data_IF_093366918177
#
_entry.id   IF_093366918177
#
_cell.length_a   1.000
_cell.length_b   1.000
_cell.length_c   1.000
_cell.angle_alpha   90.00
_cell.angle_beta   90.00
_cell.angle_gamma   90.00
#
_symmetry.space_group_name_H-M   'P 1'
#
loop_
_entity.id
_entity.type
_entity.pdbx_description
1 polymer ?
#
# COMPACT_ATOMS: atom_id res chain seq x y z
N UNK A 1 -18.54 -15.45 15.84
CA UNK A 1 -19.47 -14.65 14.47
C UNK A 1 -18.84 -15.09 13.42
N UNK A 2 -19.63 -15.82 12.48
CA UNK A 2 -19.44 -16.11 11.15
C UNK A 2 -18.81 -14.35 10.17
N UNK A 3 -17.65 -14.60 9.87
CA UNK A 3 -17.49 -13.17 9.35
C UNK A 3 -16.76 -13.20 7.51
N UNK A 4 -18.15 -12.87 6.83
CA UNK A 4 -17.79 -12.34 5.29
C UNK A 4 -16.17 -11.52 4.97
N UNK A 5 -14.96 -12.04 4.83
CA UNK A 5 -13.98 -10.72 4.00
C UNK A 5 -14.21 -11.11 2.62
N UNK A 6 -14.14 -9.71 2.36
CA UNK A 6 -14.81 -9.40 0.60
C UNK A 6 -12.99 -8.94 0.10
N UNK A 7 -12.32 -9.92 -0.81
CA UNK A 7 -10.90 -9.25 -1.12
C UNK A 7 -9.75 -10.15 -0.65
N UNK A 8 -9.23 -10.78 -1.51
CA UNK A 8 -7.51 -11.85 -0.60
C UNK A 8 -6.44 -10.81 -0.58
N UNK A 9 -6.44 -9.75 -0.97
CA UNK A 9 -5.29 -8.64 -0.80
C UNK A 9 -4.12 -8.60 0.59
N UNK A 10 -3.64 -7.60 0.46
CA UNK A 10 -2.69 -7.58 2.03
C UNK A 10 -3.91 -7.09 3.01
N UNK A 11 -5.05 -6.97 2.88
CA UNK A 11 -5.89 -5.92 3.79
C UNK A 11 -6.99 -7.10 4.61
N UNK A 12 -7.21 -7.94 3.59
CA UNK A 12 -8.31 -9.10 3.67
C UNK A 12 -7.34 -10.57 4.18
N UNK A 13 -6.36 -10.65 3.68
CA UNK A 13 -5.76 -12.04 4.67
C UNK A 13 -5.26 -11.32 5.80
N UNK A 14 -4.86 -9.63 6.10
CA UNK A 14 -4.45 -9.71 7.09
C UNK A 14 -5.96 -9.52 8.30
N UNK A 15 -7.02 -8.91 8.26
CA UNK A 15 -8.08 -9.21 8.37
C UNK A 15 -8.73 -10.39 8.84
N UNK A 16 -8.60 -11.35 7.97
CA UNK A 16 -8.86 -13.16 8.04
C UNK A 16 -8.13 -13.52 9.40
N UNK A 17 -6.41 -13.43 9.45
CA UNK A 17 -5.67 -13.72 10.07
C UNK A 17 -5.91 -13.28 11.74
N UNK A 18 -6.13 -11.80 12.30
CA UNK A 18 -6.38 -10.94 13.36
C UNK A 18 -7.87 -11.72 13.80
N UNK A 19 -8.96 -11.99 12.29
CA UNK A 19 -9.95 -12.23 13.32
C UNK A 19 -10.15 -14.13 13.80
N UNK A 20 -9.45 -14.64 12.97
CA UNK A 20 -9.08 -15.77 13.54
C UNK A 20 -8.49 -16.29 14.66
N UNK A 21 -7.45 -15.16 15.20
CA UNK A 21 -6.78 -15.14 16.58
C UNK A 21 -7.70 -14.87 17.43
N UNK A 22 -8.75 -14.43 17.28
CA UNK A 22 -10.24 -13.96 18.38
C UNK A 22 -11.54 -14.67 18.28
N UNK A 23 -10.88 -16.26 17.32
CA UNK A 23 -11.71 -17.29 17.47
C UNK A 23 -12.90 -17.09 16.36
N UNK A 24 -12.75 -16.28 15.74
CA UNK A 24 -13.98 -16.01 14.78
C UNK A 24 -13.97 -17.02 13.19
N UNK A 25 -14.98 -17.35 13.32
CA UNK A 25 -15.30 -18.28 12.13
C UNK A 25 -15.14 -17.35 10.18
N UNK A 26 -13.95 -17.07 9.58
CA UNK A 26 -13.48 -16.35 8.66
C UNK A 26 -13.72 -16.94 7.13
N UNK A 27 -14.24 -16.37 6.11
CA UNK A 27 -14.32 -16.71 5.15
C UNK A 27 -13.46 -16.12 4.08
N UNK A 28 -12.79 -16.15 3.44
CA UNK A 28 -12.23 -15.08 2.24
C UNK A 28 -12.32 -15.33 1.00
N UNK A 29 -13.08 -13.87 0.39
CA UNK A 29 -13.71 -14.62 -0.73
C UNK A 29 -12.91 -13.66 -2.18
N UNK A 30 -12.54 -14.01 -2.82
CA UNK A 30 -11.26 -13.70 -3.71
C UNK A 30 -11.57 -13.44 -5.33
N UNK A 31 -11.79 -12.29 -6.01
CA UNK A 31 -11.82 -12.85 -7.48
C UNK A 31 -10.95 -13.41 -8.60
N UNK A 32 -9.71 -13.21 -8.07
CA UNK A 32 -8.73 -13.89 -8.91
C UNK A 32 -8.52 -15.06 -8.64
N UNK A 33 -8.78 -15.85 -9.75
CA UNK A 33 -8.59 -17.68 -9.60
C UNK A 33 -7.51 -18.10 -9.11
N UNK A 34 -6.33 -17.59 -9.03
CA UNK A 34 -5.06 -18.09 -8.55
C UNK A 34 -4.62 -16.58 -7.51
N UNK A 35 -3.93 -16.92 -6.77
CA UNK A 35 -2.88 -15.99 -6.14
C UNK A 35 -1.69 -16.13 -6.79
N UNK A 36 -1.19 -14.85 -8.13
CA UNK A 36 -0.22 -14.57 -9.01
C UNK A 36 0.71 -14.06 -8.08
N UNK A 37 2.12 -14.45 -7.96
CA UNK A 37 2.88 -13.81 -7.89
C UNK A 37 3.58 -12.45 -8.13
N UNK A 38 2.58 -11.77 -8.96
CA UNK A 38 2.42 -10.31 -9.76
C UNK A 38 2.78 -9.20 -8.45
N UNK A 39 3.81 -8.98 -8.68
CA UNK A 39 4.35 -7.66 -7.66
C UNK A 39 5.27 -6.78 -8.08
N UNK A 40 5.46 -5.70 -7.79
CA UNK A 40 6.92 -5.03 -7.29
C UNK A 40 7.78 -5.24 -5.93
N UNK A 41 8.60 -4.77 -5.46
CA UNK A 41 8.69 -4.32 -4.06
C UNK A 41 7.73 -3.84 -3.26
N UNK A 42 7.52 -3.60 -1.91
CA UNK A 42 7.09 -2.97 -1.20
C UNK A 42 8.12 -2.98 0.11
N UNK A 43 7.68 -1.81 1.03
CA UNK A 43 8.48 -0.95 1.84
C UNK A 43 7.69 -1.00 3.19
N UNK A 44 7.74 -1.97 3.99
CA UNK A 44 6.97 -1.98 5.68
C UNK A 44 7.89 -1.24 6.93
N UNK A 45 7.22 -0.30 7.13
CA UNK A 45 7.87 0.86 8.27
C UNK A 45 7.81 -0.35 9.49
N UNK A 46 8.30 0.79 10.82
CA UNK A 46 7.93 0.13 11.60
C UNK A 46 6.78 -0.43 12.83
N UNK A 47 5.44 0.28 12.04
CA UNK A 47 4.30 0.26 12.53
C UNK A 47 3.70 -0.83 12.10
N UNK A 48 3.74 -1.31 10.29
CA UNK A 48 3.55 -2.30 9.83
C UNK A 48 4.12 -3.82 10.47
N UNK A 49 5.35 -3.60 10.63
CA UNK A 49 5.92 -5.04 11.39
C UNK A 49 5.12 -5.00 12.82
N UNK A 50 5.25 -4.13 13.73
CA UNK A 50 4.98 -4.16 14.59
C UNK A 50 2.92 -5.12 14.36
N UNK A 51 2.01 -4.19 13.79
CA UNK A 51 1.01 -5.01 13.09
C UNK A 51 1.02 -6.86 13.08
N UNK A 52 2.24 -6.72 11.95
CA UNK A 52 2.79 -8.17 11.84
C UNK A 52 3.08 -8.94 12.73
N UNK A 53 4.01 -8.59 13.84
CA UNK A 53 4.19 -9.42 15.12
C UNK A 53 2.64 -9.42 15.86
N UNK A 54 2.15 -8.89 15.74
CA UNK A 54 0.79 -8.98 16.71
C UNK A 54 -0.23 -10.20 15.75
N UNK A 55 -0.27 -10.17 14.43
CA UNK A 55 -0.75 -11.17 13.50
C UNK A 55 0.28 -12.16 13.89
N UNK A 56 1.49 -12.44 14.02
CA UNK A 56 1.94 -13.30 14.46
C UNK A 56 2.79 -14.20 13.35
N UNK A 57 3.05 -13.40 12.28
CA UNK A 57 3.76 -13.36 11.10
C UNK A 57 5.01 -12.78 10.94
N UNK A 58 5.15 -11.56 11.74
CA UNK A 58 6.03 -10.39 11.34
C UNK A 58 8.01 -11.27 11.16
N UNK A 59 8.60 -12.16 11.86
CA UNK A 59 9.84 -12.68 11.71
C UNK A 59 9.92 -13.59 10.82
N UNK A 60 8.83 -14.41 10.05
CA UNK A 60 8.72 -15.03 9.07
C UNK A 60 8.37 -13.77 7.35
N UNK A 61 7.89 -12.79 7.92
CA UNK A 61 7.64 -11.61 6.42
C UNK A 61 9.31 -10.44 6.56
N UNK A 62 9.84 -10.68 8.26
CA UNK A 62 11.21 -9.95 7.88
C UNK A 62 12.51 -11.02 7.44
N UNK A 63 12.19 -12.45 7.36
CA UNK A 63 13.31 -13.21 6.80
C UNK A 63 12.71 -13.23 5.48
N UNK A 64 11.97 -12.48 4.57
CA UNK A 64 11.83 -12.47 3.21
C UNK A 64 12.42 -11.22 2.86
N UNK A 65 13.05 -10.61 3.07
CA UNK A 65 13.29 -8.98 2.79
C UNK A 65 14.59 -8.56 3.24
N UNK A 66 14.41 -7.54 3.22
CA UNK A 66 16.44 -6.98 3.73
C UNK A 66 16.09 -5.54 4.35
N UNK A 67 16.21 -5.60 5.62
CA UNK A 67 16.33 -4.20 6.10
C UNK A 67 16.73 -2.74 5.72
N UNK A 68 15.97 -1.78 5.91
CA UNK A 68 15.91 -0.76 5.61
C UNK A 68 16.97 0.25 6.24
N UNK A 69 18.12 0.67 5.80
CA UNK A 69 19.17 1.36 7.36
C UNK A 69 19.33 2.49 6.79
N UNK A 70 19.15 2.87 4.96
CA UNK A 70 19.83 4.45 4.35
C UNK A 70 18.40 4.77 3.82
N UNK A 71 17.74 5.67 3.75
CA UNK A 71 16.70 7.04 3.51
C UNK A 71 17.28 8.17 3.09
N UNK A 72 17.19 8.20 1.91
CA UNK A 72 17.61 9.35 1.00
C UNK A 72 16.53 10.24 -0.06
N UNK A 73 16.52 11.05 -0.31
CA UNK A 73 16.07 11.46 -1.76
C UNK A 73 17.68 12.44 -2.18
N UNK A 74 17.17 12.02 -3.58
CA UNK A 74 18.14 13.00 -4.49
C UNK A 74 17.69 13.91 -5.64
N UNK A 75 18.49 14.53 -6.45
CA UNK A 75 18.08 14.91 -7.21
C UNK A 75 18.28 13.97 -8.40
N UNK A 76 17.66 14.47 -9.67
CA UNK A 76 17.75 13.14 -10.68
C UNK A 76 19.56 13.12 -11.01
N UNK A 77 20.40 14.10 -10.84
CA UNK A 77 21.44 14.13 -11.39
C UNK A 77 22.35 13.26 -10.08
N UNK A 78 22.06 12.73 -8.85
CA UNK A 78 22.63 12.09 -8.16
C UNK A 78 23.32 12.94 -6.67
N UNK A 79 22.89 14.34 -6.81
CA UNK A 79 23.28 15.04 -5.72
C UNK A 79 21.96 15.18 -4.50
N UNK A 80 22.35 14.93 -3.16
CA UNK A 80 21.58 14.51 -2.03
C UNK A 80 20.93 15.92 -1.70
N UNK A 81 19.50 15.78 -1.67
CA UNK A 81 18.63 16.67 -0.60
C UNK A 81 18.96 16.75 0.62
N UNK A 82 18.03 15.41 0.90
CA UNK A 82 17.88 15.15 2.66
C UNK A 82 17.56 13.69 2.87
N UNK A 83 17.93 13.15 3.79
CA UNK A 83 18.52 11.82 4.48
C UNK A 83 17.51 11.82 5.37
N UNK A 84 16.65 10.52 5.75
CA UNK A 84 15.76 10.06 6.80
C UNK A 84 16.79 9.84 8.16
N UNK A 85 16.67 10.06 9.23
CA UNK A 85 17.12 9.81 10.13
C UNK A 85 17.09 7.80 9.85
N UNK A 86 18.66 7.69 10.80
CA UNK A 86 18.30 6.28 10.41
C UNK A 86 17.43 5.76 11.79
N UNK A 87 17.54 6.22 12.82
CA UNK A 87 16.24 5.25 13.79
C UNK A 87 14.47 5.75 13.07
N UNK A 88 15.09 6.41 12.37
CA UNK A 88 13.22 6.09 11.87
C UNK A 88 12.73 5.38 11.12
N UNK A 89 14.12 4.19 10.88
CA UNK A 89 14.20 3.55 9.44
C UNK A 89 14.19 2.05 10.51
N UNK A 90 14.83 1.66 11.94
CA UNK A 90 14.76 0.56 12.72
C UNK A 90 13.70 0.02 12.60
N UNK A 91 13.93 -1.55 12.70
CA UNK A 91 12.18 -1.90 12.22
C UNK A 91 11.63 -2.27 10.79
N UNK A 92 12.29 -1.40 9.81
CA UNK A 92 11.67 -1.50 8.73
C UNK A 92 12.49 -2.54 7.44
N UNK A 93 11.55 -3.14 7.15
CA UNK A 93 11.88 -4.24 6.28
C UNK A 93 11.34 -3.97 4.74
N UNK A 94 12.13 -4.18 3.52
CA UNK A 94 11.70 -4.03 1.86
C UNK A 94 12.00 -5.31 2.05
N UNK A 95 10.90 -5.98 0.66
CA UNK A 95 10.74 -7.56 0.05
C UNK A 95 10.27 -7.26 -1.14
N UNK A 96 10.54 -8.31 -1.63
CA UNK A 96 9.01 -8.40 -2.78
C UNK A 96 7.45 -8.40 -2.36
N UNK A 97 6.55 -7.98 -3.07
CA UNK A 97 5.21 -7.87 -2.80
C UNK A 97 4.69 -9.12 -2.62
N UNK A 98 4.83 -10.33 -3.84
CA UNK A 98 4.64 -11.65 -3.51
C UNK A 98 5.05 -12.47 -2.79
N UNK A 99 6.09 -11.97 -1.53
CA UNK A 99 6.78 -12.62 -0.72
C UNK A 99 5.58 -12.58 0.13
N UNK A 100 5.26 -11.04 0.42
CA UNK A 100 4.39 -10.97 1.78
C UNK A 100 3.10 -10.98 1.52
N UNK A 101 2.79 -10.94 -0.01
CA UNK A 101 1.41 -11.97 0.32
C UNK A 101 1.61 -13.63 0.53
N UNK A 102 2.39 -14.18 -0.04
CA UNK A 102 2.46 -15.52 0.39
C UNK A 102 2.61 -15.84 1.80
N UNK A 103 3.40 -15.26 2.09
CA UNK A 103 3.31 -15.44 3.91
C UNK A 103 1.78 -15.09 4.53
N UNK A 104 1.18 -14.31 3.88
CA UNK A 104 -0.68 -13.93 4.59
C UNK A 104 -1.58 -14.71 4.41
N UNK A 105 -0.77 -15.28 3.06
CA UNK A 105 -1.89 -16.26 2.59
C UNK A 105 -1.83 -17.66 3.28
N UNK A 106 -0.51 -17.66 3.32
CA UNK A 106 -0.53 -19.31 4.35
C UNK A 106 -0.59 -18.93 5.69
N UNK A 107 -0.78 -17.83 6.90
CA UNK A 107 -1.45 -17.31 7.27
C UNK A 107 -2.76 -17.81 7.69
N UNK A 108 -3.33 -17.23 6.79
CA UNK A 108 -4.93 -16.34 6.51
C UNK A 108 -5.69 -17.70 6.59
N UNK A 109 -5.48 -18.99 6.06
CA UNK A 109 -6.48 -19.87 6.10
C UNK A 109 -6.97 -20.11 4.76
N UNK A 110 -8.71 -20.39 5.19
CA UNK A 110 -9.23 -20.61 3.70
C UNK A 110 -9.78 -19.47 3.29
N UNK A 111 -8.95 -19.38 1.73
CA UNK A 111 -9.79 -18.59 1.08
C UNK A 111 -10.18 -18.77 -0.40
N UNK A 112 -11.29 -18.38 -0.73
CA UNK A 112 -11.94 -19.01 -1.64
C UNK A 112 -11.53 -17.94 -3.17
N UNK A 113 -10.95 -18.91 -4.07
CA UNK A 113 -10.42 -17.91 -4.91
C UNK A 113 -11.63 -18.28 -6.41
N UNK A 114 -11.55 -17.29 -7.36
CA UNK A 114 -12.14 -17.43 -8.57
C UNK A 114 -13.80 -16.67 -7.95
N UNK A 115 -14.40 -15.97 -6.81
CA UNK A 115 -15.37 -15.55 -6.18
C UNK A 115 -15.40 -14.17 -6.04
N UNK A 116 -15.95 -13.88 -7.34
CA UNK A 116 -16.01 -12.30 -7.59
C UNK A 116 -17.66 -11.82 -6.93
N UNK A 117 -17.40 -11.14 -5.60
CA UNK A 117 -18.54 -10.44 -5.16
C UNK A 117 -19.23 -9.33 -6.17
N UNK A 118 -20.73 -9.07 -6.33
CA UNK A 118 -21.17 -8.00 -7.00
C UNK A 118 -22.08 -7.05 -6.20
N UNK A 119 -22.97 -7.97 -5.28
CA UNK A 119 -23.56 -7.41 -4.13
C UNK A 119 -23.55 -7.38 -2.97
N UNK A 120 -23.75 -6.53 -2.08
CA UNK A 120 -24.19 -6.48 -0.72
C UNK A 120 -24.97 -6.80 -0.24
N UNK A 121 -26.03 -7.08 1.01
CA UNK A 121 -27.34 -6.94 1.37
C UNK A 121 -27.18 -7.48 2.70
N UNK A 122 -27.78 -6.43 3.62
CA UNK A 122 -28.14 -6.17 4.92
C UNK A 122 -29.46 -6.53 5.58
N UNK A 123 -29.68 -7.25 6.68
CA UNK A 123 -31.11 -7.74 7.31
C UNK A 123 -30.83 -7.74 9.14
N UNK A 124 -31.83 -7.58 9.60
CA UNK A 124 -32.15 -8.06 10.45
C UNK A 124 -31.08 -9.41 11.30
N UNK A 125 -31.20 -9.93 10.08
CA UNK A 125 -30.41 -12.01 10.92
C UNK A 125 -29.25 -11.39 10.69
N UNK A 126 -28.71 -10.90 9.23
CA UNK A 126 -27.09 -10.60 9.41
C UNK A 126 -26.80 -9.88 7.89
N UNK A 127 -25.52 -10.40 7.12
CA UNK A 127 -25.29 -9.99 5.90
C UNK A 127 -24.94 -11.16 5.15
N UNK A 128 -25.14 -10.56 3.54
CA UNK A 128 -25.39 -11.63 2.47
C UNK A 128 -24.49 -11.14 1.14
N UNK A 129 -23.21 -11.68 1.06
CA UNK A 129 -22.49 -11.48 -0.42
C UNK A 129 -22.89 -12.43 -1.27
N UNK A 130 -23.13 -11.72 -2.63
CA UNK A 130 -23.99 -12.12 -3.77
C UNK A 130 -22.73 -12.48 -4.59
N UNK A 131 -21.99 -12.90 -5.23
CA UNK A 131 -21.37 -13.31 -6.26
C UNK A 131 -21.93 -13.36 -7.96
N UNK A 132 -21.16 -12.84 -8.75
CA UNK A 132 -21.44 -12.61 -10.16
C UNK A 132 -22.31 -14.26 -11.02
N UNK A 133 -21.64 -15.17 -10.13
CA UNK A 133 -21.72 -16.33 -10.68
C UNK A 133 -23.34 -16.97 -9.63
N UNK A 134 -24.21 -16.02 -9.03
CA UNK A 134 -25.27 -16.10 -8.34
C UNK A 134 -25.07 -16.96 -6.99
N UNK A 135 -23.78 -17.59 -6.50
CA UNK A 135 -23.31 -18.05 -5.51
C UNK A 135 -23.94 -16.54 -4.40
N UNK A 136 -24.39 -16.83 -2.70
CA UNK A 136 -24.64 -16.41 -1.48
C UNK A 136 -23.70 -16.79 -0.69
N UNK A 137 -23.28 -16.06 -0.24
CA UNK A 137 -22.59 -16.57 1.08
C UNK A 137 -22.90 -15.63 2.64
N UNK A 138 -23.22 -15.82 3.34
CA UNK A 138 -24.53 -15.80 3.98
C UNK A 138 -23.09 -15.20 5.82
N UNK A 139 -23.35 -14.39 6.63
CA UNK A 139 -22.60 -13.84 7.66
C UNK A 139 -23.48 -13.13 8.88
N UNK A 140 -22.37 -13.16 9.96
CA UNK A 140 -22.90 -12.01 10.65
C UNK A 140 -22.28 -10.55 10.43
N UNK A 141 -21.19 -10.81 9.65
CA UNK A 141 -20.32 -9.27 9.62
C UNK A 141 -19.69 -9.47 8.38
N UNK A 142 -19.38 -8.22 7.36
CA UNK A 142 -18.76 -8.43 6.46
C UNK A 142 -17.69 -7.09 6.39
N UNK A 143 -16.59 -7.68 5.85
CA UNK A 143 -15.61 -6.83 6.01
C UNK A 143 -15.22 -6.51 4.31
N UNK A 144 -15.35 -5.42 4.01
CA UNK A 144 -14.67 -5.07 2.87
C UNK A 144 -13.50 -4.64 2.71
N UNK A 145 -12.29 -5.27 1.70
CA UNK A 145 -11.19 -5.55 1.80
C UNK A 145 -10.99 -5.58 0.35
N UNK A 146 -11.72 -5.10 -0.75
CA UNK A 146 -11.75 -5.16 -2.16
C UNK A 146 -11.33 -4.49 -2.99
N UNK A 147 -10.49 -3.18 -2.14
CA UNK A 147 -9.48 -2.48 -2.79
C UNK A 147 -9.82 -1.11 -3.59
N UNK A 148 -9.21 -0.44 -4.50
CA UNK A 148 -9.56 1.16 -5.04
C UNK A 148 -11.21 0.37 -5.43
N UNK A 149 -11.60 -0.36 -6.03
CA UNK A 149 -12.93 -0.32 -6.84
C UNK A 149 -14.22 -0.99 -5.91
N UNK A 150 -14.27 -0.74 -4.51
CA UNK A 150 -14.92 -1.55 -4.40
C UNK A 150 -16.16 -1.47 -3.96
N UNK A 151 -16.95 -2.84 -4.16
CA UNK A 151 -18.42 -2.92 -4.46
C UNK A 151 -19.02 -2.53 -2.73
N UNK A 152 -18.39 -3.56 -1.89
CA UNK A 152 -18.66 -3.31 -0.49
C UNK A 152 -18.62 -1.75 0.34
N UNK A 153 -17.79 -0.53 -0.56
CA UNK A 153 -17.60 0.70 -0.26
C UNK A 153 -19.41 1.52 -0.78
N UNK A 154 -19.65 1.14 -1.95
CA UNK A 154 -20.48 1.41 -2.63
C UNK A 154 -21.82 1.27 -2.10
N UNK A 155 -21.80 -0.18 -1.20
CA UNK A 155 -23.10 0.06 -0.73
C UNK A 155 -22.77 1.09 1.16
N UNK A 156 -22.06 1.37 1.83
CA UNK A 156 -21.91 1.85 2.79
C UNK A 156 -21.90 3.28 2.53
N UNK A 157 -20.87 3.71 1.56
CA UNK A 157 -20.71 5.36 1.45
C UNK A 157 -20.01 5.43 0.47
N UNK A 158 -20.28 6.17 -0.85
CA UNK A 158 -19.39 6.60 -2.39
C UNK A 158 -18.99 8.11 -1.71
N UNK A 159 -17.73 7.39 -2.87
CA UNK A 159 -16.62 8.64 -2.31
C UNK A 159 -16.27 8.46 -4.01
N UNK A 160 -15.59 10.15 -4.38
CA UNK A 160 -15.17 10.02 -6.04
C UNK A 160 -13.25 9.40 -5.55
N UNK A 161 -13.30 8.66 -7.07
CA UNK A 161 -11.35 7.86 -7.39
C UNK A 161 -11.16 9.16 -7.98
N UNK A 162 -10.05 9.60 -7.29
CA UNK A 162 -9.38 10.65 -8.25
C UNK A 162 -8.37 10.30 -8.66
N UNK A 163 -7.81 10.19 -10.03
CA UNK A 163 -6.30 10.20 -10.41
C UNK A 163 -5.35 11.38 -10.23
N UNK A 164 -4.41 11.15 -9.81
CA UNK A 164 -3.42 12.04 -9.21
C UNK A 164 -1.98 12.63 -10.14
N UNK A 165 -2.67 12.36 -11.70
CA UNK A 165 -1.72 13.37 -12.40
C UNK A 165 -0.68 12.69 -12.74
N UNK A 166 -0.53 11.30 -12.76
CA UNK A 166 1.07 11.11 -12.99
C UNK A 166 0.93 8.97 -13.07
N UNK A 167 1.64 8.54 -14.05
CA UNK A 167 1.41 7.27 -14.16
C UNK A 167 3.10 6.91 -13.48
N UNK A 168 2.75 5.36 -12.71
CA UNK A 168 3.96 4.80 -12.46
C UNK A 168 4.45 3.37 -13.14
N UNK A 169 5.72 3.13 -13.22
CA UNK A 169 6.24 1.70 -14.24
C UNK A 169 6.99 1.30 -12.42
N UNK A 170 6.83 -0.09 -12.15
CA UNK A 170 7.90 -0.72 -10.89
C UNK A 170 8.01 -2.15 -11.66
N UNK A 171 9.47 -2.48 -11.01
CA UNK A 171 9.80 -3.78 -11.50
C UNK A 171 11.24 -4.15 -10.67
N UNK A 172 10.95 -5.33 -11.00
CA UNK A 172 12.50 -6.04 -9.49
C UNK A 172 13.83 -5.81 -11.25
N UNK A 173 15.11 -5.97 -10.48
CA UNK A 173 15.90 -6.10 -11.53
C UNK A 173 16.88 -6.65 -10.91
N UNK A 174 17.87 -7.26 -11.09
CA UNK A 174 18.94 -8.80 -10.19
C UNK A 174 20.32 -7.95 -10.53
N UNK A 175 20.31 -6.92 -10.75
CA UNK A 175 21.22 -5.52 -10.10
C UNK A 175 21.04 -5.20 -9.03
N UNK A 176 22.20 -5.54 -7.99
CA UNK A 176 22.37 -5.19 -6.90
C UNK A 176 22.74 -3.67 -6.62
N UNK A 177 21.93 -3.28 -5.40
CA UNK A 177 21.86 -1.67 -5.00
C UNK A 177 22.81 -1.71 -3.59
N UNK A 178 23.26 -0.91 -3.01
CA UNK A 178 23.94 -0.54 -1.97
C UNK A 178 23.07 -1.28 -0.48
N UNK A 179 23.55 -2.31 -0.07
CA UNK A 179 22.35 -3.12 1.07
C UNK A 179 21.80 -1.96 1.73
N UNK A 180 20.68 -2.10 2.19
CA UNK A 180 19.77 -1.47 2.67
C UNK A 180 19.38 -0.09 2.30
N UNK A 181 19.65 0.06 1.08
CA UNK A 181 19.07 1.03 0.38
C UNK A 181 17.41 1.29 0.01
N UNK A 182 16.99 2.52 0.44
CA UNK A 182 16.01 3.15 0.61
C UNK A 182 16.08 4.51 -0.04
N UNK A 183 15.64 4.82 -1.42
CA UNK A 183 15.98 5.94 -2.17
C UNK A 183 15.42 6.46 -3.06
N UNK A 184 15.30 7.77 -3.11
CA UNK A 184 13.95 8.52 -4.61
C UNK A 184 15.31 9.54 -4.78
N UNK A 185 14.91 9.72 -6.15
CA UNK A 185 15.75 10.76 -7.22
C UNK A 185 14.31 11.27 -7.83
N UNK A 186 14.50 12.98 -7.62
CA UNK A 186 13.25 13.72 -7.92
C UNK A 186 14.17 14.42 -9.28
N UNK A 187 13.27 14.55 -10.48
CA UNK A 187 13.01 15.26 -11.52
C UNK A 187 12.42 16.02 -11.65
N UNK A 188 12.13 16.28 -12.88
CA UNK A 188 10.64 17.55 -13.38
C UNK A 188 9.98 16.90 -13.76
N UNK A 189 8.51 16.86 -12.98
CA UNK A 189 7.31 15.71 -13.51
C UNK A 189 8.03 14.35 -12.86
N UNK A 190 9.03 13.51 -12.78
CA UNK A 190 9.65 12.61 -12.84
C UNK A 190 10.03 12.35 -11.54
N UNK A 191 9.86 11.07 -10.90
CA UNK A 191 10.61 10.12 -10.08
C UNK A 191 11.13 9.08 -10.41
N UNK A 192 12.07 8.87 -9.58
CA UNK A 192 12.96 7.23 -9.71
C UNK A 192 12.96 6.53 -8.03
N UNK A 193 12.76 5.76 -7.86
CA UNK A 193 13.14 4.70 -6.34
C UNK A 193 13.94 3.72 -7.02
N UNK A 194 14.89 3.69 -5.66
CA UNK A 194 15.93 2.39 -5.66
C UNK A 194 15.67 1.84 -4.17
N UNK A 195 15.47 0.40 -4.26
CA UNK A 195 15.09 -0.48 -2.91
C UNK A 195 15.51 -1.41 -3.00
N UNK A 196 16.57 -1.90 -1.73
CA UNK A 196 17.59 -3.02 -1.60
C UNK A 196 16.16 -3.94 -1.27
N UNK A 197 15.60 -5.25 -1.41
CA UNK A 197 14.11 -6.07 -1.23
C UNK A 197 15.25 -7.35 -0.61
N UNK A 198 16.98 -7.29 -0.55
CA UNK A 198 17.13 -8.91 -0.41
C UNK A 198 17.32 -9.41 -1.38
N UNK A 199 18.16 -10.57 -1.35
CA UNK A 199 18.49 -11.39 -2.39
C UNK A 199 19.10 -10.94 -3.44
N UNK A 200 19.69 -10.07 -3.27
CA UNK A 200 20.85 -9.62 -4.37
C UNK A 200 19.64 -8.88 -5.60
N UNK A 201 18.49 -8.56 -4.72
CA UNK A 201 17.32 -8.03 -6.04
C UNK A 201 17.26 -6.78 -5.41
N UNK A 202 16.81 -5.68 -6.61
CA UNK A 202 16.90 -4.17 -6.52
C UNK A 202 15.06 -4.43 -7.05
N UNK A 203 14.19 -3.53 -6.43
CA UNK A 203 12.94 -3.18 -6.58
C UNK A 203 13.27 -2.01 -7.30
N UNK A 204 12.41 -1.43 -7.76
CA UNK A 204 12.02 0.15 -8.66
C UNK A 204 10.97 0.40 -8.91
N UNK A 205 11.02 1.96 -8.73
CA UNK A 205 9.90 2.59 -9.48
C UNK A 205 10.13 3.66 -10.18
N UNK A 206 9.44 4.02 -11.48
CA UNK A 206 9.85 5.14 -12.12
C UNK A 206 7.90 6.02 -12.45
N UNK A 207 8.03 7.08 -12.33
CA UNK A 207 7.31 7.68 -12.13
C UNK A 207 6.99 9.13 -13.32
N UNK A 208 5.81 9.27 -14.18
CA UNK A 208 5.74 10.20 -14.94
C UNK A 208 4.68 11.17 -14.81
N UNK A 209 4.41 12.42 -14.92
CA UNK A 209 3.45 13.26 -15.31
C UNK A 209 2.47 12.84 -16.87
N UNK A 210 0.97 12.05 -16.70
CA UNK A 210 0.60 12.00 -17.69
C UNK A 210 -1.09 11.73 -18.00
N UNK A 211 -1.50 12.30 -18.82
CA UNK A 211 -2.83 12.38 -19.10
C UNK A 211 -3.21 10.48 -18.38
N UNK A 212 -4.67 11.14 -17.85
CA UNK A 212 -5.25 9.74 -17.44
C UNK A 212 -5.59 8.63 -18.45
N UNK A 213 -5.36 7.58 -18.72
CA UNK A 213 -5.58 5.80 -19.45
C UNK A 213 -4.32 6.59 -20.71
N UNK A 214 -3.42 7.39 -20.28
CA UNK A 214 -2.38 6.90 -21.18
C UNK A 214 -2.06 5.74 -21.67
N UNK A 215 -1.98 5.52 -23.42
CA UNK A 215 -1.55 4.09 -23.59
C UNK A 215 -0.11 3.81 -23.40
N UNK A 216 0.68 2.92 -23.59
CA UNK A 216 2.06 2.19 -23.63
C UNK A 216 2.81 2.77 -24.99
N UNK A 217 3.79 3.24 -24.51
CA UNK A 217 4.51 3.74 -26.40
C UNK A 217 4.90 2.49 -27.68
N UNK A 218 5.12 2.76 -28.85
CA UNK A 218 5.34 1.66 -29.77
C UNK A 218 6.11 1.02 -29.33
N UNK A 219 7.09 1.35 -28.68
CA UNK A 219 9.00 0.77 -28.39
C UNK A 219 8.93 0.25 -26.91
N UNK A 220 7.59 -0.19 -26.31
CA UNK A 220 7.53 -0.83 -25.34
C UNK A 220 7.77 -0.09 -23.68
N UNK A 221 7.73 -0.58 -22.48
CA UNK A 221 7.88 0.39 -21.55
C UNK A 221 9.01 0.39 -21.05
N UNK A 222 10.04 -0.86 -21.53
CA UNK A 222 11.46 -0.56 -21.20
C UNK A 222 11.85 0.51 -21.68
N UNK A 223 11.93 0.63 -22.84
CA UNK A 223 12.62 1.73 -24.14
C UNK A 223 11.94 2.90 -23.39
N UNK A 224 10.58 3.02 -22.95
CA UNK A 224 9.89 4.59 -23.14
C UNK A 224 11.12 4.80 -21.48
N UNK A 225 10.90 4.23 -20.46
CA UNK A 225 11.72 4.24 -18.86
C UNK A 225 13.52 4.37 -19.69
N UNK A 226 14.38 3.89 -20.44
CA UNK A 226 15.22 3.93 -20.36
C UNK A 226 15.61 5.47 -21.41
N UNK A 227 14.75 5.89 -22.60
CA UNK A 227 14.56 6.74 -23.23
C UNK A 227 14.21 8.05 -22.25
N UNK A 228 13.56 8.36 -20.82
CA UNK A 228 13.32 9.25 -20.22
C UNK A 228 14.59 9.01 -18.95
N UNK A 229 14.94 8.34 -18.73
CA UNK A 229 16.04 7.67 -17.08
C UNK A 229 17.32 7.62 -17.50
N UNK A 230 17.87 7.35 -18.71
CA UNK A 230 19.54 7.26 -18.71
C UNK A 230 20.33 8.24 -18.67
N UNK A 231 19.74 9.83 -18.86
CA UNK A 231 20.43 10.95 -18.24
C UNK A 231 20.43 11.14 -17.16
N UNK A 232 20.01 9.95 -16.06
CA UNK A 232 19.90 10.13 -14.66
C UNK A 232 20.96 9.25 -14.27
N UNK A 233 21.45 9.77 -12.75
CA UNK A 233 22.80 9.34 -11.82
C UNK A 233 22.80 7.35 -11.85
N UNK A 234 24.00 7.26 -11.71
CA UNK A 234 23.87 5.51 -11.71
C UNK A 234 23.14 5.26 -10.67
N UNK A 235 22.92 3.59 -10.01
CA UNK A 235 22.81 3.01 -11.44
C UNK A 235 21.33 2.64 -11.95
N UNK A 236 20.78 3.72 -12.09
CA UNK A 236 18.92 3.66 -12.64
C UNK A 236 19.24 3.21 -13.89
N UNK A 237 20.22 3.40 -14.65
CA UNK A 237 19.79 2.81 -16.58
C UNK A 237 20.20 1.38 -16.14
N UNK A 238 21.11 0.89 -15.51
CA UNK A 238 21.28 -0.46 -15.35
C UNK A 238 20.72 -1.34 -15.01
N UNK A 239 20.27 -0.41 -14.02
CA UNK A 239 18.82 -1.19 -12.73
C UNK A 239 17.52 -1.73 -13.85
N UNK A 240 17.17 -0.43 -14.71
CA UNK A 240 16.08 -1.13 -16.15
C UNK A 240 16.16 -1.66 -16.91
N UNK A 241 18.04 -1.36 -17.81
CA UNK A 241 18.14 -2.24 -18.49
C UNK A 241 18.05 -4.23 -18.32
N UNK A 242 18.75 -4.56 -16.86
CA UNK A 242 18.58 -5.82 -16.01
C UNK A 242 16.89 -6.16 -16.05
N UNK A 243 16.39 -4.97 -15.74
CA UNK A 243 14.67 -6.07 -16.04
C UNK A 243 14.03 -6.65 -16.98
N UNK A 244 13.10 -7.48 -16.53
CA UNK A 244 12.01 -8.16 -17.67
C UNK A 244 11.01 -7.20 -17.99
N UNK A 245 11.15 -7.10 -19.53
CA UNK A 245 10.31 -6.05 -19.89
C UNK A 245 8.57 -6.71 -19.31
N UNK A 246 8.89 -8.01 -19.82
CA UNK A 246 7.52 -8.85 -19.72
C UNK A 246 6.79 -8.27 -18.08
N UNK A 247 7.53 -8.32 -17.16
CA UNK A 247 7.48 -8.23 -15.62
C UNK A 247 7.40 -6.87 -15.27
N UNK A 248 7.94 -5.75 -16.14
CA UNK A 248 7.25 -4.16 -15.83
C UNK A 248 5.98 -3.94 -15.97
N UNK A 249 5.32 -3.48 -14.87
CA UNK A 249 4.09 -3.04 -13.98
C UNK A 249 4.04 -1.30 -14.57
N UNK A 250 2.66 -1.29 -15.30
CA UNK A 250 2.18 0.18 -15.27
C UNK A 250 0.98 0.51 -14.86
N UNK A 251 0.41 1.59 -14.46
CA UNK A 251 -0.42 1.62 -13.85
C UNK A 251 -0.58 2.85 -13.78
N UNK A 252 -1.77 3.21 -13.63
CA UNK A 252 -1.82 5.07 -13.30
C UNK A 252 -2.20 4.99 -11.97
N UNK A 253 -1.88 6.14 -10.94
CA UNK A 253 -2.06 6.62 -9.89
C UNK A 253 -3.53 6.97 -9.59
N UNK A 254 -4.15 6.54 -8.33
CA UNK A 254 -5.45 7.11 -8.13
C UNK A 254 -5.45 7.00 -6.36
N UNK A 255 -6.23 7.98 -6.07
CA UNK A 255 -6.40 7.58 -4.67
C UNK A 255 -8.25 7.87 -4.20
N UNK A 256 -8.50 7.44 -2.79
CA UNK A 256 -10.35 7.93 -2.73
C UNK A 256 -10.08 9.14 -2.09
N UNK A 257 -11.13 9.97 -2.16
CA UNK A 257 -11.15 10.92 -1.09
C UNK A 257 -11.98 10.17 0.21
N UNK A 258 -11.72 11.11 1.25
CA UNK A 258 -12.19 10.80 2.45
C UNK A 258 -13.50 10.44 2.49
N UNK A 259 -14.17 9.06 2.75
CA UNK A 259 -14.93 8.88 3.34
C UNK A 259 -15.65 9.34 4.61
N UNK A 260 -17.29 9.52 4.58
CA UNK A 260 -17.80 10.17 5.33
C UNK A 260 -18.61 9.57 6.49
N UNK A 261 -18.07 7.68 6.78
CA UNK A 261 -18.28 6.65 7.12
C UNK A 261 -17.05 5.53 6.70
N UNK A 262 -16.81 4.11 7.34
CA UNK A 262 -16.64 3.26 7.09
C UNK A 262 -16.91 2.16 7.54
N UNK A 263 -18.12 2.26 8.12
CA UNK A 263 -19.38 0.75 8.61
C UNK A 263 -20.53 1.51 8.49
N UNK A 264 -21.30 0.77 8.40
CA UNK A 264 -23.22 0.36 8.51
C UNK A 264 -23.59 -0.63 8.62
N UNK A 265 -23.84 -0.67 9.69
CA UNK A 265 -24.61 -1.63 10.38
C UNK A 265 -24.35 -2.87 10.62
N UNK A 266 -23.94 -3.95 9.36
CA UNK A 266 -23.33 -5.54 9.79
C UNK A 266 -22.22 -5.32 8.41
N UNK A 267 -21.43 -4.58 8.05
CA UNK A 267 -20.86 -3.98 7.20
C UNK A 267 -19.82 -2.87 7.47
N UNK A 268 -18.36 -3.14 7.19
CA UNK A 268 -17.34 -2.52 7.89
C UNK A 268 -16.08 -2.45 6.38
N UNK A 269 -15.22 -1.28 5.93
CA UNK A 269 -14.25 -1.18 5.29
C UNK A 269 -12.72 -1.27 5.98
N UNK A 270 -12.26 -1.47 4.96
CA UNK A 270 -10.82 -2.10 5.42
C UNK A 270 -9.60 -1.37 4.38
N UNK A 271 -8.64 -0.75 4.39
CA UNK A 271 -7.16 -1.04 3.16
C UNK A 271 -7.92 -0.24 2.21
N UNK A 272 -7.72 -0.01 1.17
CA UNK A 272 -7.83 0.12 -0.11
C UNK A 272 -9.64 0.56 -0.22
N UNK A 273 -10.25 -0.47 0.35
CA UNK A 273 -11.70 -0.40 0.57
C UNK A 273 -12.06 1.24 1.05
N UNK A 274 -11.45 1.39 2.24
CA UNK A 274 -11.48 2.74 2.97
C UNK A 274 -10.72 3.77 2.62
N UNK A 275 -9.75 3.59 2.29
CA UNK A 275 -8.65 4.87 2.59
C UNK A 275 -8.09 4.64 1.55
N UNK A 276 -8.24 4.32 -0.15
CA UNK A 276 -7.11 4.54 -1.07
C UNK A 276 -6.29 5.27 -1.28
N UNK A 277 -4.65 5.37 -0.58
CA UNK A 277 -3.91 6.76 -1.15
C UNK A 277 -2.66 6.39 -1.56
N UNK A 278 -2.23 7.72 -2.13
CA UNK A 278 -0.78 7.55 -3.61
C UNK A 278 -0.13 6.73 -2.64
N UNK A 279 1.09 6.56 -3.51
CA UNK A 279 2.35 5.80 -3.15
C UNK A 279 3.54 6.93 -2.30
N UNK A 280 2.89 7.98 -2.68
CA UNK A 280 4.32 9.05 -1.98
C UNK A 280 4.37 9.12 -0.48
N UNK A 281 4.28 8.34 0.53
CA UNK A 281 4.82 7.93 2.09
C UNK A 281 4.35 6.81 2.05
N UNK A 282 4.34 5.73 1.09
CA UNK A 282 4.32 4.30 1.12
C UNK A 282 3.98 3.74 2.18
N UNK A 283 2.44 3.98 2.92
CA UNK A 283 2.22 4.01 3.70
C UNK A 283 1.01 2.56 3.73
N UNK A 284 0.19 2.59 2.62
CA UNK A 284 -0.63 2.17 1.90
C UNK A 284 -0.69 0.76 2.26
N UNK A 285 0.16 0.29 2.62
CA UNK A 285 -0.07 -1.57 3.08
C UNK A 285 -0.05 -1.61 4.79
N UNK A 286 0.75 -0.72 5.20
CA UNK A 286 1.05 -0.42 6.80
C UNK A 286 -1.03 -0.21 7.21
N UNK A 287 -1.27 0.84 6.52
CA UNK A 287 -2.53 0.84 7.18
C UNK A 287 -3.31 -0.23 7.33
N UNK A 288 -3.50 -0.92 5.84
CA UNK A 288 -4.53 -2.04 6.22
C UNK A 288 -4.09 -2.88 6.72
N UNK A 289 -2.85 -3.19 7.32
CA UNK A 289 -2.38 -4.08 8.41
C UNK A 289 -2.60 -3.86 9.45
N UNK A 290 -2.92 -2.70 9.77
CA UNK A 290 -3.32 -1.80 11.49
C UNK A 290 -4.78 -1.95 11.25
N UNK A 291 -5.49 -1.53 10.45
CA UNK A 291 -7.15 -1.94 10.16
C UNK A 291 -6.91 -2.87 10.74
N UNK A 292 -6.73 -4.46 10.49
CA UNK A 292 -6.70 -5.52 10.75
C UNK A 292 -6.98 -5.80 12.35
N UNK A 293 -5.82 -5.57 13.07
CA UNK A 293 -5.21 -5.52 14.16
C UNK A 293 -5.86 -4.96 14.37
N UNK A 294 -6.59 -3.59 14.51
CA UNK A 294 -7.56 -2.58 15.51
C UNK A 294 -8.74 -3.20 15.57
N UNK A 295 -9.02 -3.38 14.29
CA UNK A 295 -10.66 -4.05 14.16
C UNK A 295 -10.73 -5.59 14.93
N UNK A 296 -10.04 -5.98 14.41
CA UNK A 296 -9.98 -7.51 15.86
C UNK A 296 -9.87 -7.20 17.26
N UNK A 297 -9.24 -5.98 17.41
CA UNK A 297 -9.19 -6.13 18.77
C UNK A 297 -10.80 -4.97 19.44
N UNK A 298 -11.77 -4.59 18.53
CA UNK A 298 -12.29 -3.70 19.29
C UNK A 298 -13.50 -4.86 18.96
N UNK A 299 -13.27 -6.11 18.42
CA UNK A 299 -14.39 -6.92 17.81
C UNK A 299 -13.93 -8.18 18.96
N UNK A 300 -12.93 -7.94 19.96
CA UNK A 300 -12.57 -8.73 21.03
C UNK A 300 -13.16 -8.10 22.44
N UNK A 301 -13.22 -6.94 22.48
CA UNK A 301 -14.09 -6.15 23.47
C UNK A 301 -15.35 -6.29 23.61
N UNK A 302 -15.98 -6.84 25.26
CA UNK A 302 -17.01 -6.99 25.39
C UNK A 302 -18.11 -5.69 25.13
N UNK A 303 -18.68 -6.01 23.86
CA UNK A 303 -20.25 -4.57 23.40
C UNK A 303 -20.62 -5.05 22.29
N UNK A 304 -21.12 -4.62 22.30
CA UNK A 304 -22.41 -4.88 20.95
C UNK A 304 -21.66 -4.61 19.65
N UNK A 305 -21.39 -5.44 18.21
CA UNK A 305 -20.89 -5.31 17.17
C UNK A 305 -21.08 -3.78 16.43
N UNK A 306 -21.95 -2.92 16.82
CA UNK A 306 -22.28 -1.38 16.07
C UNK A 306 -21.24 -0.36 17.30
N UNK A 307 -21.06 -0.69 18.58
CA UNK A 307 -19.72 0.26 19.02
C UNK A 307 -18.96 -0.61 19.00
N UNK A 308 -18.34 -1.84 18.31
CA UNK A 308 -17.15 -2.25 18.51
C UNK A 308 -16.53 -1.14 16.33
N UNK A 309 -17.44 -1.33 16.15
CA UNK A 309 -17.84 -0.81 14.67
C UNK A 309 -17.37 0.47 14.70
N UNK A 310 -17.82 1.12 15.42
CA UNK A 310 -17.93 2.85 15.18
C UNK A 310 -17.04 3.09 16.36
N UNK A 311 -16.10 2.36 17.38
CA UNK A 311 -15.08 2.68 17.81
C UNK A 311 -13.72 2.21 16.71
N UNK A 312 -13.87 1.43 15.81
CA UNK A 312 -12.93 1.07 15.35
C UNK A 312 -12.66 2.32 14.11
N UNK A 313 -13.64 3.08 13.54
CA UNK A 313 -13.47 4.02 13.07
C UNK A 313 -13.04 5.15 13.28
N UNK A 314 -13.14 5.45 14.42
CA UNK A 314 -12.39 6.20 15.55
C UNK A 314 -11.23 6.85 15.90
N UNK A 315 -10.98 5.40 15.96
CA UNK A 315 -9.61 5.34 15.57
C UNK A 315 -9.05 5.34 14.91
N UNK A 316 -8.90 4.41 13.91
CA UNK A 316 -8.37 4.65 12.78
C UNK A 316 -8.71 5.77 11.17
N UNK A 317 -9.94 6.16 11.22
CA UNK A 317 -10.01 7.03 10.18
C UNK A 317 -9.42 8.12 10.42
N UNK A 318 -8.94 8.87 11.50
CA UNK A 318 -8.38 10.23 11.83
C UNK A 318 -6.52 9.96 11.33
N UNK A 319 -6.40 8.83 11.54
CA UNK A 319 -4.82 8.31 11.07
C UNK A 319 -4.81 8.11 9.92
N UNK A 320 -5.64 7.09 9.28
CA UNK A 320 -5.45 7.10 7.68
C UNK A 320 -5.61 8.66 6.54
N UNK A 321 -6.33 9.32 7.31
CA UNK A 321 -7.02 10.45 6.62
C UNK A 321 -5.23 11.49 6.59
N UNK A 322 -5.00 11.54 7.79
CA UNK A 322 -3.56 12.39 8.14
C UNK A 322 -2.36 11.42 7.26
N UNK A 323 -1.88 9.82 7.23
CA UNK A 323 -1.43 9.54 5.60
C UNK A 323 -1.50 9.88 4.39
N UNK A 324 -3.19 10.20 3.79
CA UNK A 324 -3.81 10.65 2.83
C UNK A 324 -3.41 12.10 2.54
N UNK A 325 -3.34 13.08 3.54
CA UNK A 325 -3.15 14.31 3.03
C UNK A 325 -1.03 14.20 2.81
N UNK A 326 -0.75 13.74 4.00
CA UNK A 326 0.34 13.41 3.89
C UNK A 326 1.11 13.24 2.45
N UNK A 327 0.58 11.80 2.32
CA UNK A 327 1.00 11.58 0.90
C UNK A 327 0.47 12.25 -0.37
N UNK A 328 -0.64 12.86 -0.61
CA UNK A 328 -1.06 13.88 -1.54
C UNK A 328 0.29 15.43 -1.59
N UNK A 329 0.54 15.19 -0.17
CA UNK A 329 1.44 17.01 -0.09
C UNK A 329 2.71 16.75 -0.58
N UNK A 330 3.40 15.05 -0.46
CA UNK A 330 4.42 14.57 -0.92
C UNK A 330 4.68 14.42 -2.17
N UNK A 331 3.36 13.63 -3.18
CA UNK A 331 3.62 13.20 -4.62
C UNK A 331 3.43 15.13 -5.14
N UNK A 332 2.57 15.68 -4.49
CA UNK A 332 2.39 17.13 -5.02
C UNK A 332 3.86 17.58 -5.04
N UNK A 333 4.74 17.88 -3.88
CA UNK A 333 6.01 18.83 -4.37
C UNK A 333 7.01 17.91 -5.05
N UNK A 334 6.85 16.40 -5.06
CA UNK A 334 8.27 15.20 -5.92
C UNK A 334 7.12 15.33 -7.57
N UNK A 335 6.40 15.62 -7.58
CA UNK A 335 6.00 15.51 -9.46
C UNK A 335 5.44 17.48 -10.09
N UNK A 336 6.41 17.89 -9.05
CA UNK A 336 6.25 19.43 -10.18
C UNK A 336 6.87 19.26 -11.35
N UNK A 337 6.16 20.11 -12.15
CA UNK A 337 5.99 20.18 -13.57
C UNK A 337 7.17 21.36 -14.43
N UNK A 338 7.36 22.42 -13.69
CA UNK A 338 7.85 23.36 -13.57
C UNK A 338 9.49 23.57 -13.22
N UNK A 339 10.98 23.50 -13.94
CA UNK A 339 12.01 23.51 -13.34
C UNK A 339 12.39 24.58 -12.44
N UNK A 340 11.63 25.59 -12.91
CA UNK A 340 11.82 26.87 -11.78
C UNK A 340 11.64 25.98 -10.35
N UNK A 341 10.12 25.81 -10.21
CA UNK A 341 9.11 25.44 -8.91
C UNK A 341 10.24 24.50 -8.67
N UNK A 342 11.18 23.19 -9.75
CA UNK A 342 12.01 22.39 -9.22
C UNK A 342 12.76 22.78 -8.02
N UNK A 343 13.72 23.62 -9.01
CA UNK A 343 14.46 24.42 -7.94
C UNK A 343 14.57 24.75 -6.69
N UNK A 344 13.39 25.00 -6.99
CA UNK A 344 13.13 25.94 -5.09
C UNK A 344 12.78 25.17 -4.07
N UNK A 345 11.44 24.21 -4.62
CA UNK A 345 11.51 22.48 -3.94
C UNK A 345 12.93 22.25 -3.36
N UNK A 346 13.95 21.96 -4.34
CA UNK A 346 15.32 21.50 -4.32
C UNK A 346 15.58 22.29 -2.61
N UNK A 347 15.75 23.55 -3.36
CA UNK A 347 16.39 24.15 -1.80
C UNK A 347 16.01 24.25 -0.72
N UNK A 348 14.50 24.08 -0.47
CA UNK A 348 13.56 24.33 0.79
C UNK A 348 13.89 22.71 0.90
N UNK A 349 14.07 21.27 0.31
CA UNK A 349 13.75 20.40 1.03
C UNK A 349 15.09 20.13 1.45
N UNK A 350 16.15 20.64 0.81
CA UNK A 350 17.71 20.65 1.36
C UNK A 350 17.85 21.24 2.82
N UNK A 351 17.27 22.27 2.89
CA UNK A 351 17.32 23.01 3.97
C UNK A 351 16.51 22.90 5.48
N UNK A 352 15.87 22.07 4.90
CA UNK A 352 14.52 21.63 5.69
C UNK A 352 15.57 20.77 7.17
N UNK A 353 15.35 21.61 7.79
CA UNK A 353 15.65 20.95 9.89
C UNK A 353 15.70 19.29 9.70
N UNK A 354 16.45 18.55 10.51
CA UNK A 354 15.85 17.05 10.73
C UNK A 354 15.29 17.37 11.62
N UNK A 355 14.83 17.78 12.98
CA UNK A 355 13.71 17.68 13.79
C UNK A 355 12.09 18.42 13.08
N UNK A 356 12.44 19.16 11.81
CA UNK A 356 11.19 19.52 10.90
C UNK A 356 10.76 17.70 10.19
N UNK A 357 11.55 17.52 9.76
CA UNK A 357 11.74 15.92 9.19
C UNK A 357 11.08 14.98 9.86
N UNK A 358 11.86 14.97 11.39
CA UNK A 358 11.40 14.07 12.28
C UNK A 358 9.99 13.83 12.96
N UNK A 359 9.52 15.34 12.88
CA UNK A 359 8.13 15.66 13.46
C UNK A 359 6.64 15.33 12.47
N UNK A 360 7.47 15.20 11.28
CA UNK A 360 6.26 14.89 10.11
C UNK A 360 6.61 12.96 9.59
N UNK A 361 7.84 12.55 9.91
CA UNK A 361 7.24 11.10 9.59
C UNK A 361 7.34 10.35 10.65
N UNK A 362 7.98 10.55 11.67
CA UNK A 362 7.95 9.70 12.95
C UNK A 362 6.34 9.79 13.20
N UNK A 363 5.35 9.92 13.04
CA UNK A 363 4.22 9.59 13.72
C UNK A 363 3.91 8.79 12.12
N UNK A 364 4.40 8.81 11.11
CA UNK A 364 3.73 7.87 10.06
C UNK A 364 4.49 6.56 10.48
N UNK A 365 5.71 6.44 10.93
CA UNK A 365 6.29 5.63 10.63
C UNK A 365 6.46 4.19 12.21
N UNK A 366 6.38 5.44 13.40
CA UNK A 366 6.21 4.62 14.88
C UNK A 366 4.68 4.81 15.12
N UNK A 367 3.88 4.13 14.92
CA UNK A 367 2.87 4.22 15.66
C UNK A 367 2.65 3.09 16.57
N UNK A 368 2.39 2.92 17.64
CA UNK A 368 1.96 1.62 18.91
C UNK A 368 0.40 1.81 18.35
N UNK A 369 -0.16 0.07 18.46
CA UNK A 369 -1.64 -0.46 17.99
C UNK A 369 -1.64 -0.72 19.65
#
# INVERSE_FOLDING_TARGET
MRVIVVGGGIAGLSTAIALRKIEHEVVVLEQAPRVDPLGAGITLFANAMSALDRLGIGEAVATRGAASTRSAIFTWQGRELTRVPSDLLEGTIALHRADLQAELAAASGDVRLGVEVSAVEQGEDGVVARSTDGSEERGDLLVGADGLSSVVRRAIADAPIRYAGYTAWRGVSSVPVEAGRLTESWGVGERFGLVDIGRGRTYWFATKNAPEGEPDEPGGRKAEILRRFSGWHEPIAAVVEAADECAILRNDVYCLEPLPRWSDGRSVLVGDAAHATTPGVGQGAAQAIEDAVVLADRLAADGDLSAALAEYEAIRRPRADAVLKMSRRVDKAAQLASPLACRVRNALVRWLPDGAQRRQLEPLVRYEL
#
